data_IF_792328097600
#
_entry.id   IF_792328097600
#
_cell.length_a   1.000
_cell.length_b   1.000
_cell.length_c   1.000
_cell.angle_alpha   90.00
_cell.angle_beta   90.00
_cell.angle_gamma   90.00
#
_symmetry.space_group_name_H-M   'P 1'
#
loop_
_entity.id
_entity.type
_entity.pdbx_description
1 polymer ?
#
# COMPACT_ATOMS: atom_id res chain seq x y z
N UNK A 1 29.74 -3.84 -9.65
CA UNK A 1 29.31 -4.37 -8.38
C UNK A 1 29.12 -3.27 -7.60
N UNK A 2 28.06 -3.40 -6.67
CA UNK A 2 27.83 -3.03 -5.39
C UNK A 2 28.20 -3.90 -3.65
N UNK A 3 29.32 -3.24 -3.30
CA UNK A 3 29.15 -4.00 -2.18
C UNK A 3 28.29 -3.04 -0.56
N UNK A 4 28.78 -4.10 0.39
CA UNK A 4 28.27 -3.50 1.43
C UNK A 4 29.59 -3.22 2.08
N UNK A 5 28.35 -1.60 2.73
CA UNK A 5 29.56 -0.82 4.09
C UNK A 5 29.38 -0.80 5.20
N UNK A 6 29.98 -0.79 6.34
CA UNK A 6 29.70 -0.77 7.49
C UNK A 6 29.14 0.26 7.99
N UNK A 7 28.58 0.39 8.66
CA UNK A 7 27.86 1.62 9.32
C UNK A 7 27.91 1.31 11.03
N UNK A 8 28.70 1.66 11.37
CA UNK A 8 28.97 1.17 12.94
C UNK A 8 28.16 -0.33 13.20
N UNK A 9 26.66 -0.58 13.56
CA UNK A 9 26.68 -1.97 13.76
C UNK A 9 25.94 -2.19 12.42
N UNK A 10 25.57 -1.06 11.49
CA UNK A 10 24.76 -1.42 10.45
C UNK A 10 25.65 -1.65 9.26
N UNK A 11 24.93 -2.59 8.66
CA UNK A 11 25.46 -2.26 6.59
C UNK A 11 24.89 -1.66 5.87
N UNK A 12 25.55 -0.63 4.97
CA UNK A 12 24.92 0.16 4.29
C UNK A 12 25.73 -0.24 2.48
N UNK A 13 24.40 0.32 1.90
CA UNK A 13 24.65 0.14 0.29
C UNK A 13 24.67 1.06 -0.31
N UNK A 14 25.40 1.11 -1.22
CA UNK A 14 25.58 2.60 -2.34
C UNK A 14 24.25 2.81 -3.21
N UNK A 15 23.47 3.52 -3.39
CA UNK A 15 22.27 3.39 -4.51
C UNK A 15 22.68 4.67 -5.54
N UNK A 16 23.16 4.10 -6.98
CA UNK A 16 23.27 5.61 -8.15
C UNK A 16 22.12 6.15 -7.40
N UNK A 17 22.32 7.66 -7.56
CA UNK A 17 21.23 8.57 -7.56
C UNK A 17 20.02 8.20 -8.87
N UNK A 18 20.84 7.60 -9.93
CA UNK A 18 19.38 7.35 -11.21
C UNK A 18 18.07 6.76 -10.20
N UNK A 19 18.86 5.46 -9.46
CA UNK A 19 18.31 4.32 -9.31
C UNK A 19 16.96 5.00 -7.97
N UNK A 20 17.42 6.08 -6.65
CA UNK A 20 16.47 7.01 -6.34
C UNK A 20 15.92 7.56 -6.96
N UNK A 21 16.12 7.96 -8.23
CA UNK A 21 14.65 9.06 -8.64
C UNK A 21 13.98 8.16 -9.65
N UNK A 22 14.20 6.82 -10.01
CA UNK A 22 13.60 5.96 -10.70
C UNK A 22 12.79 5.21 -9.67
N UNK A 23 13.01 5.01 -8.62
CA UNK A 23 12.31 3.78 -7.57
C UNK A 23 11.72 5.37 -6.88
N UNK A 24 11.34 6.60 -6.95
CA UNK A 24 10.63 7.37 -6.22
C UNK A 24 10.79 7.26 -4.83
N UNK A 25 12.59 7.10 -4.10
CA UNK A 25 12.78 6.75 -2.77
C UNK A 25 13.45 8.53 -2.04
N UNK A 26 13.53 9.48 -2.75
CA UNK A 26 14.27 10.66 -2.55
C UNK A 26 13.00 11.22 -0.97
N UNK A 27 13.59 11.23 0.09
CA UNK A 27 13.37 12.45 0.59
C UNK A 27 12.18 11.65 1.26
N UNK A 28 11.69 10.30 1.18
CA UNK A 28 10.82 9.60 1.77
C UNK A 28 11.13 8.30 2.59
N UNK A 29 10.21 7.87 3.45
CA UNK A 29 9.94 6.66 4.32
C UNK A 29 10.08 5.58 3.99
N UNK A 30 11.20 4.45 4.18
CA UNK A 30 11.32 3.24 3.08
C UNK A 30 11.11 2.27 3.79
N UNK A 31 10.27 1.22 3.51
CA UNK A 31 10.10 -0.04 3.82
C UNK A 31 11.28 -0.90 3.43
N UNK A 32 11.93 -2.02 4.39
CA UNK A 32 12.43 -3.17 3.65
C UNK A 32 11.58 -4.38 4.07
N UNK A 33 11.74 -5.21 3.12
CA UNK A 33 11.39 -6.60 3.07
C UNK A 33 12.20 -7.41 2.45
N UNK A 34 12.72 -9.03 3.03
CA UNK A 34 13.25 -10.13 2.19
C UNK A 34 12.34 -11.01 1.78
N UNK A 35 12.67 -10.67 0.66
CA UNK A 35 12.13 -11.47 -0.52
C UNK A 35 12.98 -12.72 -1.07
N UNK A 36 12.29 -13.79 -1.39
CA UNK A 36 13.26 -14.71 -2.17
C UNK A 36 13.96 -13.98 -3.28
N UNK A 37 15.05 -14.26 -2.91
CA UNK A 37 16.77 -13.55 -3.70
C UNK A 37 17.11 -12.65 -3.60
N UNK A 38 16.54 -11.99 -2.37
CA UNK A 38 16.85 -10.47 -2.00
C UNK A 38 16.09 -9.35 -1.08
N UNK A 39 16.54 -8.42 -1.06
CA UNK A 39 15.75 -7.29 -0.35
C UNK A 39 15.29 -6.06 -0.93
N UNK A 40 13.87 -6.16 -0.68
CA UNK A 40 13.43 -5.19 -1.41
C UNK A 40 13.08 -3.80 -1.16
N UNK A 41 13.38 -2.93 -1.79
CA UNK A 41 12.89 -1.41 -0.83
C UNK A 41 12.45 -0.68 -1.66
N UNK A 42 11.40 0.23 -0.75
CA UNK A 42 9.71 0.59 -1.37
C UNK A 42 10.16 2.01 -0.56
N UNK A 43 9.18 2.74 -0.29
CA UNK A 43 8.62 4.02 -0.42
C UNK A 43 7.46 3.44 0.72
N UNK A 44 7.63 3.68 2.24
CA UNK A 44 6.16 3.49 2.59
C UNK A 44 5.28 4.30 2.54
N UNK A 45 4.27 3.26 1.57
CA UNK A 45 3.12 3.81 1.70
C UNK A 45 2.22 3.59 2.81
N UNK A 46 1.48 4.78 3.22
CA UNK A 46 0.35 4.43 4.41
C UNK A 46 -0.84 3.89 3.56
N UNK A 47 -1.49 2.64 4.56
CA UNK A 47 -2.72 2.08 3.89
C UNK A 47 -3.25 2.99 3.99
N UNK A 48 -4.32 3.49 2.74
CA UNK A 48 -5.40 4.24 2.68
C UNK A 48 -5.46 5.48 2.58
N UNK A 49 -3.93 5.98 2.39
CA UNK A 49 -3.21 7.31 2.29
C UNK A 49 -4.21 8.48 0.97
N UNK A 50 -4.74 9.19 1.32
CA UNK A 50 -5.71 10.08 0.55
C UNK A 50 -6.68 9.78 0.05
N UNK A 51 -7.13 8.91 0.92
CA UNK A 51 -8.53 7.75 0.57
C UNK A 51 -9.96 8.70 1.18
N UNK A 52 -9.49 9.57 2.32
CA UNK A 52 -10.16 10.82 2.78
C UNK A 52 -11.12 11.41 1.72
N UNK A 53 -9.89 12.26 1.21
CA UNK A 53 -10.15 13.06 0.62
C UNK A 53 -10.80 12.73 -1.08
N UNK A 54 -9.94 11.48 -1.14
CA UNK A 54 -10.48 11.47 -2.16
C UNK A 54 -12.49 11.01 -2.14
N UNK A 55 -12.51 10.44 -1.18
CA UNK A 55 -14.21 9.92 -1.07
C UNK A 55 -14.89 11.44 -0.67
N UNK A 56 -14.32 12.24 -0.47
CA UNK A 56 -14.88 13.88 0.17
C UNK A 56 -15.34 14.24 -0.75
N UNK A 57 -14.58 14.23 -1.97
CA UNK A 57 -14.35 15.00 -3.35
C UNK A 57 -15.43 14.04 -4.10
N UNK A 58 -15.98 13.02 -3.96
CA UNK A 58 -16.70 11.88 -4.34
C UNK A 58 -17.89 12.43 -3.91
N UNK A 59 -18.25 12.58 -2.69
CA UNK A 59 -19.58 12.98 -2.00
C UNK A 59 -19.82 14.36 -2.52
N UNK A 60 -18.58 15.19 -2.73
CA UNK A 60 -19.30 16.62 -2.76
C UNK A 60 -19.65 16.48 -4.13
N UNK A 61 -18.97 15.76 -5.34
CA UNK A 61 -19.69 16.04 -6.63
C UNK A 61 -20.41 15.20 -7.44
N UNK A 62 -20.89 14.20 -6.74
CA UNK A 62 -22.02 13.09 -6.84
C UNK A 62 -22.83 12.92 -5.51
N UNK A 63 -23.14 13.69 -4.85
CA UNK A 63 -23.60 13.29 -3.14
C UNK A 63 -23.01 12.54 -2.63
N UNK A 64 -24.21 12.05 -1.34
CA UNK A 64 -24.16 11.28 -0.54
C UNK A 64 -24.91 10.07 -1.58
N UNK A 65 -24.18 8.21 -1.87
CA UNK A 65 -24.91 7.25 -2.03
C UNK A 65 -26.07 6.79 -1.09
N UNK A 66 -27.10 6.60 -1.57
CA UNK A 66 -28.03 5.69 -0.51
C UNK A 66 -27.54 4.38 -0.08
N UNK A 67 -27.39 3.99 1.34
CA UNK A 67 -27.34 3.04 1.87
C UNK A 67 -28.11 1.77 1.41
N UNK A 68 -27.86 0.52 0.69
CA UNK A 68 -28.29 -0.57 0.20
C UNK A 68 -28.60 -1.59 1.57
N UNK A 69 -30.21 -0.59 2.46
CA UNK A 69 -30.53 -1.11 3.62
C UNK A 69 -31.03 -2.72 3.31
N UNK A 70 -31.46 -2.93 2.00
CA UNK A 70 -32.09 -4.11 1.41
C UNK A 70 -30.55 -5.25 2.14
N UNK A 71 -29.91 -4.67 1.21
CA UNK A 71 -28.28 -5.69 0.83
C UNK A 71 -27.92 -6.03 2.28
N UNK A 72 -27.93 -4.65 3.02
CA UNK A 72 -27.32 -4.70 4.42
C UNK A 72 -27.74 -5.20 5.58
N UNK A 73 -28.91 -5.14 5.01
CA UNK A 73 -30.08 -5.92 5.90
C UNK A 73 -30.38 -7.54 6.03
N UNK A 74 -29.81 -8.24 4.90
CA UNK A 74 -29.86 -9.52 4.05
C UNK A 74 -29.55 -10.42 5.01
N UNK A 75 -30.32 -11.13 5.19
CA UNK A 75 -30.27 -12.19 6.31
C UNK A 75 -29.47 -13.38 5.74
N UNK A 76 -28.21 -14.18 6.51
CA UNK A 76 -27.12 -14.84 6.00
C UNK A 76 -27.83 -15.95 5.68
N UNK A 77 -28.19 -16.70 4.73
CA UNK A 77 -28.44 -17.93 4.38
C UNK A 77 -27.45 -19.04 4.28
N UNK A 78 -27.61 -20.19 4.66
CA UNK A 78 -26.92 -21.33 5.27
C UNK A 78 -26.56 -21.80 3.68
N UNK A 79 -25.23 -22.15 4.09
CA UNK A 79 -24.82 -23.02 2.74
C UNK A 79 -25.35 -24.73 1.92
N UNK A 80 -26.23 -24.46 2.80
CA UNK A 80 -26.78 -26.15 2.78
C UNK A 80 -27.83 -25.81 1.68
N UNK A 81 -28.46 -24.65 1.22
CA UNK A 81 -29.27 -23.99 0.36
C UNK A 81 -28.66 -23.79 -1.16
N UNK A 82 -27.42 -23.86 -0.82
CA UNK A 82 -26.65 -23.22 -2.44
C UNK A 82 -26.54 -24.03 -3.13
N UNK A 83 -27.36 -23.95 -4.32
CA UNK A 83 -27.00 -25.01 -5.72
C UNK A 83 -26.37 -23.84 -6.44
N UNK A 84 -25.37 -24.81 -6.90
CA UNK A 84 -24.54 -24.21 -7.83
C UNK A 84 -24.59 -24.94 -9.71
#
# INVERSE_FOLDING_TARGET
>A
MVHLVKIGNSQGIRIPKPFIEQADLEGKELALEVVNGGLFIAPKKQPREGWAASIEAIIASKGMENSDEEWLGATLTSDDDLEW
#
